data_IF_836210354391
#
_entry.id   IF_836210354391
#
_cell.length_a   1.000
_cell.length_b   1.000
_cell.length_c   1.000
_cell.angle_alpha   90.00
_cell.angle_beta   90.00
_cell.angle_gamma   90.00
#
_symmetry.space_group_name_H-M   'P 1'
#
loop_
_entity.id
_entity.type
_entity.pdbx_description
1 polymer ?
#
# COMPACT_ATOMS: atom_id res chain seq x y z
N UNK A 1 22.06 13.40 1.97
CA UNK A 1 22.25 13.66 0.67
C UNK A 1 21.02 14.45 0.22
N UNK A 2 21.03 15.23 -0.67
CA UNK A 2 19.95 15.59 -1.04
C UNK A 2 19.94 15.55 -2.47
N UNK A 3 18.88 15.08 -3.41
CA UNK A 3 18.96 14.29 -4.76
C UNK A 3 18.28 15.73 -5.70
N UNK A 4 18.54 16.47 -6.54
CA UNK A 4 17.54 17.23 -7.47
C UNK A 4 16.76 16.29 -7.86
N UNK A 5 15.62 16.86 -8.71
CA UNK A 5 14.42 16.13 -9.22
C UNK A 5 15.69 15.71 -10.54
N UNK A 6 16.45 16.14 -11.07
CA UNK A 6 17.64 15.81 -12.70
C UNK A 6 18.03 15.19 -11.72
N UNK A 7 18.35 14.12 -10.29
CA UNK A 7 18.69 12.81 -9.94
C UNK A 7 17.62 12.01 -9.81
N UNK A 8 16.93 12.15 -10.10
CA UNK A 8 16.14 10.84 -9.40
C UNK A 8 15.76 10.08 -10.98
N UNK A 9 15.41 8.88 -11.00
CA UNK A 9 14.53 8.35 -12.45
C UNK A 9 13.59 8.73 -12.85
N UNK A 10 13.60 8.88 -14.16
CA UNK A 10 12.47 9.27 -14.81
C UNK A 10 10.96 8.85 -14.32
N UNK A 11 10.51 7.65 -14.74
CA UNK A 11 9.72 7.13 -13.73
C UNK A 11 9.23 7.93 -12.71
N UNK A 12 9.83 7.82 -11.40
CA UNK A 12 9.98 8.19 -10.18
C UNK A 12 9.24 10.31 -10.13
N UNK A 13 10.10 10.74 -10.94
CA UNK A 13 10.23 12.33 -10.74
C UNK A 13 8.46 12.36 -11.55
N UNK A 14 7.89 11.12 -12.62
CA UNK A 14 6.70 11.29 -13.22
C UNK A 14 5.51 11.32 -11.69
N UNK A 15 6.24 9.80 -10.92
CA UNK A 15 5.05 9.42 -9.82
C UNK A 15 5.21 10.85 -9.13
N UNK A 16 5.85 11.95 -8.34
CA UNK A 16 5.90 12.51 -7.55
C UNK A 16 5.15 14.07 -8.04
N UNK A 17 5.24 13.93 -9.54
CA UNK A 17 4.63 15.03 -10.07
C UNK A 17 3.02 14.99 -10.16
N UNK A 18 2.51 13.66 -10.95
CA UNK A 18 1.60 13.74 -10.59
C UNK A 18 0.83 13.33 -9.30
N UNK A 19 1.38 12.88 -7.95
CA UNK A 19 1.36 13.06 -6.57
C UNK A 19 1.09 14.28 -5.77
N UNK A 20 2.24 15.07 -7.10
CA UNK A 20 1.90 16.72 -5.92
C UNK A 20 0.82 17.71 -6.77
N UNK A 21 0.00 16.93 -8.17
CA UNK A 21 -1.11 17.15 -8.39
C UNK A 21 -2.17 16.56 -7.38
N UNK A 22 -2.91 16.05 -6.72
CA UNK A 22 -3.46 15.04 -6.31
C UNK A 22 -4.27 16.14 -5.61
N UNK A 23 -5.80 16.14 -4.46
CA UNK A 23 -6.00 16.73 -4.06
C UNK A 23 -5.61 15.95 -2.63
N UNK A 24 -6.18 16.34 -1.50
CA UNK A 24 -6.23 15.79 -0.25
C UNK A 24 -7.79 15.22 -0.01
N UNK A 25 -7.76 14.59 0.96
CA UNK A 25 -8.65 13.81 0.98
C UNK A 25 -9.98 14.75 1.88
N UNK A 26 -11.02 14.31 1.76
CA UNK A 26 -12.53 15.29 2.02
C UNK A 26 -12.98 14.79 3.48
N UNK A 27 -12.45 13.49 3.77
CA UNK A 27 -12.80 12.65 5.12
C UNK A 27 -11.93 12.30 5.59
N UNK A 28 -12.09 12.64 7.02
CA UNK A 28 -10.92 12.54 8.13
C UNK A 28 -11.43 11.21 9.03
N UNK A 29 -11.07 9.97 9.24
CA UNK A 29 -11.28 9.04 9.83
C UNK A 29 -10.53 8.76 10.87
N UNK A 30 -11.01 8.44 11.95
CA UNK A 30 -10.85 7.80 13.21
C UNK A 30 -10.80 6.16 13.03
N UNK A 31 -9.17 5.66 12.90
CA UNK A 31 -8.95 4.12 13.09
C UNK A 31 -8.08 3.40 14.10
N UNK A 32 -8.23 2.77 14.81
CA UNK A 32 -7.10 1.74 15.34
C UNK A 32 -6.55 0.81 14.63
N UNK A 33 -4.76 1.35 14.83
CA UNK A 33 -4.40 1.00 13.72
C UNK A 33 -3.87 -0.45 14.71
N UNK A 34 -3.76 -1.83 14.09
CA UNK A 34 -2.82 -2.75 14.72
C UNK A 34 -1.42 -2.05 14.59
N UNK A 35 -0.95 -2.98 15.68
CA UNK A 35 0.54 -3.28 15.90
C UNK A 35 0.95 -4.05 14.72
N UNK A 36 1.97 -3.75 14.17
CA UNK A 36 2.91 -4.79 13.21
C UNK A 36 4.06 -5.36 14.19
N UNK A 37 4.79 -4.61 14.86
CA UNK A 37 5.32 -5.68 16.04
C UNK A 37 4.56 -6.94 16.47
N UNK A 38 3.58 -6.65 17.09
CA UNK A 38 2.71 -7.63 17.89
C UNK A 38 2.89 -8.51 16.78
N UNK A 39 1.90 -8.16 15.72
CA UNK A 39 2.07 -8.75 14.28
C UNK A 39 3.06 -10.18 13.89
N UNK A 40 4.15 -9.55 13.57
CA UNK A 40 5.15 -10.16 13.20
C UNK A 40 6.17 -11.27 14.89
N UNK A 41 5.39 -10.72 15.81
CA UNK A 41 5.82 -11.72 16.57
C UNK A 41 4.67 -12.88 17.27
N UNK A 42 3.89 -12.73 16.47
CA UNK A 42 2.60 -13.61 16.55
C UNK A 42 2.92 -14.93 15.40
N UNK A 43 3.53 -14.44 13.85
CA UNK A 43 4.11 -15.04 13.18
C UNK A 43 5.38 -16.05 13.47
N UNK A 44 6.70 -15.24 14.32
CA UNK A 44 7.52 -16.02 14.77
C UNK A 44 6.91 -17.44 15.58
N UNK A 45 5.99 -16.55 16.83
CA UNK A 45 5.40 -17.82 17.43
C UNK A 45 5.19 -18.59 17.02
N UNK A 46 3.84 -18.61 15.82
CA UNK A 46 3.24 -19.93 15.32
C UNK A 46 4.48 -20.55 13.96
N UNK A 47 5.71 -20.06 14.32
CA UNK A 47 7.04 -20.72 13.43
C UNK A 47 6.69 -20.31 11.97
N UNK A 48 6.42 -19.67 11.55
CA UNK A 48 6.55 -18.74 10.25
C UNK A 48 7.60 -17.14 10.07
N UNK A 49 8.15 -17.14 9.01
CA UNK A 49 8.71 -15.81 8.53
C UNK A 49 7.87 -14.66 8.77
N UNK A 50 7.84 -13.48 9.42
CA UNK A 50 7.02 -12.09 9.13
C UNK A 50 7.15 -11.48 8.20
N UNK A 51 6.35 -12.27 7.46
CA UNK A 51 6.09 -11.52 5.73
C UNK A 51 5.42 -10.15 5.58
N UNK A 52 5.39 -9.19 5.35
CA UNK A 52 4.54 -8.37 4.60
C UNK A 52 4.17 -8.24 3.41
N UNK A 53 3.05 -8.87 2.95
CA UNK A 53 2.60 -8.76 1.60
C UNK A 53 1.99 -7.76 1.36
N UNK A 54 2.43 -7.64 -0.59
CA UNK A 54 2.27 -6.46 -1.39
C UNK A 54 1.23 -6.68 -2.30
N UNK A 55 -0.27 -5.82 -2.17
CA UNK A 55 -1.27 -5.61 -3.31
C UNK A 55 -0.89 -4.62 -4.17
N UNK A 56 -0.66 -5.28 -5.73
CA UNK A 56 0.13 -3.88 -6.59
C UNK A 56 -0.54 -4.54 -7.66
N UNK A 57 -1.96 -3.74 -8.12
CA UNK A 57 -2.23 -3.91 -9.15
C UNK A 57 -1.60 -4.31 -10.61
N UNK A 58 -0.90 -3.13 -10.97
CA UNK A 58 0.29 -2.55 -11.70
C UNK A 58 1.46 -1.41 -11.56
N UNK A 59 2.61 -1.79 -11.98
CA UNK A 59 3.55 -1.06 -11.71
C UNK A 59 4.72 -0.45 -13.09
N UNK A 60 4.71 0.75 -13.36
CA UNK A 60 5.85 1.22 -14.43
C UNK A 60 6.45 0.13 -14.85
N UNK A 61 7.23 -0.19 -13.63
CA UNK A 61 8.49 -1.30 -14.18
C UNK A 61 8.50 -2.48 -14.84
N UNK A 62 6.80 -3.05 -14.36
CA UNK A 62 6.54 -4.30 -14.30
C UNK A 62 5.52 -4.41 -15.58
N UNK A 63 5.47 -5.46 -16.80
CA UNK A 63 4.69 -5.60 -17.89
C UNK A 63 3.41 -6.40 -17.22
N UNK A 64 2.02 -6.00 -17.54
CA UNK A 64 1.29 -6.74 -17.31
C UNK A 64 0.25 -5.47 -16.21
N UNK A 65 -1.19 -6.33 -15.94
CA UNK A 65 -2.06 -5.72 -14.79
C UNK A 65 -2.17 -7.02 -13.88
N UNK A 66 -2.12 -6.94 -12.67
CA UNK A 66 -3.11 -8.03 -12.22
C UNK A 66 -4.98 -7.65 -12.08
N UNK A 67 -5.49 -8.09 -12.79
CA UNK A 67 -6.79 -8.06 -13.16
C UNK A 67 -7.80 -8.75 -12.47
N UNK A 68 -7.26 -9.43 -11.43
CA UNK A 68 -8.20 -9.66 -10.47
C UNK A 68 -8.72 -9.01 -9.31
N UNK A 69 -10.04 -9.37 -8.67
CA UNK A 69 -10.23 -8.21 -7.30
C UNK A 69 -9.06 -8.23 -6.65
N UNK A 70 -8.34 -6.83 -5.87
CA UNK A 70 -7.40 -6.93 -4.82
C UNK A 70 -7.95 -7.45 -3.41
N UNK A 71 -9.28 -7.43 -3.36
CA UNK A 71 -9.25 -8.45 -2.25
C UNK A 71 -9.43 -9.42 -1.59
N UNK A 72 -10.01 -10.52 -2.89
CA UNK A 72 -9.85 -11.77 -3.07
C UNK A 72 -7.78 -12.16 -3.10
N UNK A 73 -7.33 -11.31 -3.67
CA UNK A 73 -5.90 -11.48 -3.92
C UNK A 73 -5.02 -11.03 -2.04
N UNK A 74 -5.81 -10.31 -1.40
CA UNK A 74 -5.51 -9.94 -0.46
C UNK A 74 -5.78 -11.14 0.29
N UNK A 75 -7.02 -11.74 0.94
CA UNK A 75 -7.35 -13.12 1.38
C UNK A 75 -6.29 -13.83 1.07
N UNK A 76 -6.12 -14.44 -0.41
CA UNK A 76 -5.27 -15.52 -0.34
C UNK A 76 -3.66 -15.28 0.71
N UNK A 77 -3.10 -13.80 0.25
CA UNK A 77 -1.90 -13.57 0.72
C UNK A 77 -1.94 -13.92 2.45
N UNK A 78 -2.97 -13.58 3.49
CA UNK A 78 -3.51 -13.50 4.25
C UNK A 78 -3.51 -15.21 4.64
N UNK A 79 -4.11 -15.73 3.93
CA UNK A 79 -4.40 -17.46 3.82
C UNK A 79 -3.29 -18.12 3.89
N UNK A 80 -2.14 -17.67 3.01
CA UNK A 80 -0.62 -18.33 2.60
C UNK A 80 0.21 -17.98 3.86
N UNK A 81 -0.18 -17.28 4.79
CA UNK A 81 0.79 -16.88 6.25
C UNK A 81 1.24 -15.39 5.99
N UNK A 82 0.87 -14.21 5.56
CA UNK A 82 1.52 -13.38 5.61
C UNK A 82 1.00 -12.13 6.91
N UNK A 83 2.18 -11.65 7.05
CA UNK A 83 1.66 -11.48 8.71
C UNK A 83 1.31 -9.75 8.66
N UNK A 84 1.19 -9.23 7.66
CA UNK A 84 0.37 -7.89 7.22
C UNK A 84 0.52 -7.60 6.13
N UNK A 85 -0.41 -6.75 5.33
CA UNK A 85 0.01 -6.28 3.77
C UNK A 85 0.12 -5.14 3.66
N UNK A 86 0.79 -4.36 2.56
CA UNK A 86 0.82 -3.42 1.95
C UNK A 86 0.06 -3.20 0.67
N UNK A 87 -0.42 -2.13 0.88
CA UNK A 87 -1.70 -1.50 -0.35
C UNK A 87 -1.36 -0.38 -0.89
N UNK A 88 -0.89 -0.67 -2.29
CA UNK A 88 -0.48 0.39 -3.16
C UNK A 88 -1.82 0.95 -3.39
N UNK A 89 -2.24 2.71 -2.96
CA UNK A 89 -3.58 3.72 -3.16
C UNK A 89 -2.95 4.67 -4.12
N UNK A 90 -1.72 4.39 -4.94
CA UNK A 90 -1.30 5.31 -6.10
C UNK A 90 -2.26 5.01 -7.16
N UNK A 91 -2.98 5.89 -7.78
CA UNK A 91 -3.87 5.31 -9.07
C UNK A 91 -3.04 5.30 -10.12
N UNK A 92 -2.33 6.50 -10.68
CA UNK A 92 -1.77 6.68 -12.04
C UNK A 92 -0.69 5.91 -12.29
N UNK A 93 0.08 5.10 -11.68
CA UNK A 93 1.32 4.09 -11.93
C UNK A 93 1.49 2.66 -11.32
N UNK A 94 0.50 3.21 -10.63
CA UNK A 94 0.19 1.47 -9.62
C UNK A 94 -1.44 0.77 -9.78
N UNK A 95 -1.90 1.53 -10.06
CA UNK A 95 -3.48 1.39 -10.36
C UNK A 95 -4.39 0.96 -9.05
N UNK A 96 -3.84 1.74 -7.95
CA UNK A 96 -4.54 1.21 -6.80
C UNK A 96 -5.66 2.26 -6.56
N UNK A 97 -5.66 2.20 -4.79
CA UNK A 97 -7.24 2.91 -4.89
C UNK A 97 -7.41 2.90 -3.18
N UNK A 98 -7.73 4.26 -2.81
CA UNK A 98 -8.07 4.21 -1.45
C UNK A 98 -9.55 3.73 -1.23
N UNK A 99 -10.17 2.75 -1.56
CA UNK A 99 -11.59 2.50 -1.96
C UNK A 99 -11.03 0.78 -1.43
N UNK A 100 -10.04 0.59 -2.22
CA UNK A 100 -8.99 -0.70 -2.32
C UNK A 100 -8.77 -1.10 -0.77
N UNK A 101 -8.47 0.06 -0.44
CA UNK A 101 -7.57 -0.21 0.90
C UNK A 101 -8.80 -0.11 2.48
N UNK A 102 -9.76 0.15 2.03
CA UNK A 102 -10.83 0.00 2.46
C UNK A 102 -11.38 -1.43 3.16
N UNK A 103 -11.53 -1.79 1.39
CA UNK A 103 -12.26 -2.95 1.15
C UNK A 103 -11.40 -3.97 1.93
N UNK A 104 -10.08 -3.96 1.54
CA UNK A 104 -9.26 -5.44 2.27
C UNK A 104 -8.82 -4.99 3.77
N UNK A 105 -8.99 -3.57 4.36
CA UNK A 105 -8.81 -3.80 5.60
C UNK A 105 -10.10 -4.38 6.43
N UNK A 106 -11.50 -4.30 5.36
CA UNK A 106 -12.57 -4.63 6.27
C UNK A 106 -12.64 -5.95 5.82
N UNK A 107 -11.75 -7.08 5.12
CA UNK A 107 -11.73 -8.30 4.52
C UNK A 107 -10.57 -9.17 5.71
N UNK A 108 -9.60 -8.45 5.86
CA UNK A 108 -9.08 -9.14 6.86
C UNK A 108 -8.39 -8.88 8.45
N UNK A 109 -7.48 -9.47 9.04
CA UNK A 109 -7.63 -9.35 10.47
C UNK A 109 -6.14 -9.00 10.64
N UNK A 110 -5.18 -9.00 9.48
CA UNK A 110 -3.78 -8.64 9.77
C UNK A 110 -3.70 -7.19 9.47
N UNK A 111 -2.82 -6.30 10.12
CA UNK A 111 -2.14 -5.09 9.68
C UNK A 111 -1.90 -4.59 8.11
N UNK A 112 -2.30 -3.70 8.07
CA UNK A 112 -3.21 -2.99 6.78
C UNK A 112 -1.78 -1.46 6.39
N UNK A 113 -0.87 -1.73 5.64
CA UNK A 113 -0.39 -0.79 5.23
C UNK A 113 -0.83 0.46 4.31
N UNK A 114 -0.85 1.78 4.54
CA UNK A 114 -1.22 1.89 3.15
C UNK A 114 0.27 2.74 2.44
N UNK A 115 0.29 2.54 1.24
CA UNK A 115 1.21 2.67 0.49
C UNK A 115 1.50 3.97 -1.07
N UNK A 116 1.68 4.45 -0.92
CA UNK A 116 1.78 6.11 -1.54
C UNK A 116 2.95 6.64 -1.65
N UNK A 117 2.80 7.91 -2.19
CA UNK A 117 3.40 9.16 -2.67
C UNK A 117 2.72 10.13 -1.70
N UNK A 118 3.19 10.78 -0.75
CA UNK A 118 2.33 11.13 -0.04
C UNK A 118 3.45 12.85 0.20
N UNK A 119 2.64 13.54 0.08
CA UNK A 119 3.77 15.03 -0.28
C UNK A 119 3.06 15.94 0.55
N UNK A 120 2.08 15.88 0.99
CA UNK A 120 1.46 17.00 1.95
C UNK A 120 0.75 16.38 2.90
N UNK A 121 0.46 17.36 4.48
CA UNK A 121 -0.26 16.61 5.12
C UNK A 121 -1.92 16.58 4.91
N UNK A 122 -2.23 17.33 3.81
CA UNK A 122 -3.89 16.80 3.25
C UNK A 122 -3.86 15.45 2.85
N UNK A 123 -2.41 14.79 2.10
CA UNK A 123 -2.62 13.60 1.70
C UNK A 123 -2.86 12.35 2.51
N UNK A 124 -2.78 12.84 4.06
CA UNK A 124 -3.12 11.92 5.21
C UNK A 124 -4.49 11.59 5.21
N UNK A 125 -5.64 12.21 4.95
CA UNK A 125 -7.01 12.69 5.63
C UNK A 125 -8.14 11.86 4.18
#
# INVERSE_FOLDING_TARGET
MNHTADELAPAVGEILASAAERPGGERRLSVEAQSLPAAFAAAEDAGRVPVIAEVKPTSPTTEGTNSGDPVDLAEAMVDGGAAALSVLTEPDHFGGSVENLERIRAAVDVPVLRKDFLLEEAHLD
#
